data_IF_874883873422
#
_entry.id   IF_874883873422
#
_cell.length_a   1.000
_cell.length_b   1.000
_cell.length_c   1.000
_cell.angle_alpha   90.00
_cell.angle_beta   90.00
_cell.angle_gamma   90.00
#
_symmetry.space_group_name_H-M   'P 1'
#
loop_
_entity.id
_entity.type
_entity.pdbx_description
1 polymer ?
#
# COMPACT_ATOMS: atom_id res chain seq x y z
N UNK A 1 -2.47 -5.35 10.35
CA UNK A 1 -2.04 -6.61 10.72
C UNK A 1 -1.84 -7.03 9.15
N UNK A 2 -1.32 -8.47 9.43
CA UNK A 2 -1.03 -9.45 8.19
C UNK A 2 -1.97 -9.14 6.86
N UNK A 3 -3.06 -9.09 7.35
CA UNK A 3 -4.00 -8.94 5.83
C UNK A 3 -3.92 -7.74 5.42
N UNK A 4 -4.20 -6.66 6.07
CA UNK A 4 -4.06 -5.34 5.66
C UNK A 4 -2.09 -5.25 5.29
N UNK A 5 -1.70 -5.49 5.44
CA UNK A 5 -0.16 -5.18 4.81
C UNK A 5 -0.48 -6.17 3.43
N UNK A 6 -0.55 -7.29 3.43
CA UNK A 6 -0.74 -7.91 1.89
C UNK A 6 -1.26 -7.27 1.05
N UNK A 7 -2.84 -6.41 1.39
CA UNK A 7 -3.71 -5.77 0.44
C UNK A 7 -3.52 -4.74 -0.04
N UNK A 8 -2.49 -3.82 0.98
CA UNK A 8 -2.01 -2.80 0.74
C UNK A 8 -0.88 -3.00 -0.80
N UNK A 9 0.04 -4.17 -0.34
CA UNK A 9 0.62 -3.89 -1.78
C UNK A 9 -0.08 -5.02 -3.01
N UNK A 10 -0.39 -6.12 -2.85
CA UNK A 10 -1.54 -6.64 -3.82
C UNK A 10 -2.42 -5.60 -4.62
N UNK A 11 -3.23 -5.16 -3.35
CA UNK A 11 -4.43 -4.43 -4.20
C UNK A 11 -4.15 -3.09 -4.94
N UNK A 12 -3.17 -2.32 -4.27
CA UNK A 12 -2.65 -0.50 -3.81
C UNK A 12 -1.57 -0.26 -4.18
N UNK A 13 -0.61 -1.37 -5.07
CA UNK A 13 0.74 -1.21 -4.84
C UNK A 13 1.09 -0.28 -3.88
N UNK A 14 1.06 0.00 -2.68
CA UNK A 14 1.57 0.78 -1.52
C UNK A 14 2.81 0.73 -1.83
N UNK A 15 3.67 1.99 -1.99
CA UNK A 15 4.92 2.01 -1.76
C UNK A 15 5.82 2.28 0.21
N UNK A 16 4.36 2.73 0.60
CA UNK A 16 5.27 3.73 1.78
C UNK A 16 4.19 2.27 2.90
N UNK A 17 4.78 2.16 4.24
CA UNK A 17 4.25 1.04 5.00
C UNK A 17 4.14 2.01 6.87
N UNK A 18 3.22 2.45 6.86
CA UNK A 18 2.90 3.10 8.28
C UNK A 18 2.57 2.55 9.79
N UNK A 19 3.28 1.86 10.79
CA UNK A 19 3.15 1.58 11.78
C UNK A 19 2.63 2.40 12.90
N UNK A 20 2.15 2.34 13.97
CA UNK A 20 1.48 2.78 14.84
C UNK A 20 2.69 2.03 15.95
N UNK A 21 3.85 2.70 16.53
CA UNK A 21 5.01 2.23 16.95
C UNK A 21 4.35 1.85 18.72
N UNK A 22 3.27 2.40 19.04
CA UNK A 22 2.51 2.26 20.21
C UNK A 22 1.29 1.29 20.33
N UNK A 23 0.89 1.23 19.30
CA UNK A 23 -0.37 -0.14 18.97
C UNK A 23 0.21 -1.67 18.63
N UNK A 24 1.42 -1.59 17.70
CA UNK A 24 1.88 -2.89 16.90
C UNK A 24 3.01 -3.44 17.93
N UNK A 25 3.13 -4.48 18.50
CA UNK A 25 4.43 -5.14 19.16
C UNK A 25 5.35 -5.32 18.12
N UNK A 26 6.69 -5.28 18.34
CA UNK A 26 8.14 -5.60 17.51
C UNK A 26 7.55 -6.77 17.15
N UNK A 27 7.24 -8.27 17.41
CA UNK A 27 7.29 -9.25 16.47
C UNK A 27 6.42 -9.13 15.63
N UNK A 28 5.08 -8.67 16.03
CA UNK A 28 4.02 -8.29 15.25
C UNK A 28 4.43 -7.09 13.97
N UNK A 29 5.16 -5.92 14.43
CA UNK A 29 5.83 -5.78 13.28
C UNK A 29 6.88 -6.04 12.34
N UNK A 30 7.88 -7.04 12.67
CA UNK A 30 8.37 -7.62 11.69
C UNK A 30 7.86 -8.80 11.01
N UNK A 31 6.66 -9.22 11.28
CA UNK A 31 5.93 -10.44 9.81
C UNK A 31 5.06 -8.90 9.69
N UNK A 32 4.67 -8.14 9.67
CA UNK A 32 4.06 -7.12 8.83
C UNK A 32 4.91 -6.60 8.02
N UNK A 33 6.35 -6.32 7.79
CA UNK A 33 7.10 -6.00 7.13
C UNK A 33 7.44 -6.57 6.10
N UNK A 34 7.42 -7.80 6.84
CA UNK A 34 7.86 -9.18 5.97
C UNK A 34 6.78 -9.00 5.05
N UNK A 35 5.75 -9.60 5.27
CA UNK A 35 4.60 -9.71 4.40
C UNK A 35 4.40 -8.45 3.59
N UNK A 36 4.63 -7.20 3.84
CA UNK A 36 4.32 -6.09 3.18
C UNK A 36 5.80 -6.21 1.93
N UNK A 37 7.32 -6.48 2.15
CA UNK A 37 8.07 -6.07 1.83
C UNK A 37 8.31 -7.38 0.48
N UNK A 38 7.45 -8.55 0.82
CA UNK A 38 7.69 -9.76 -0.20
C UNK A 38 6.34 -10.17 -0.82
N UNK A 39 5.09 -9.74 -0.19
CA UNK A 39 4.01 -9.29 -1.27
C UNK A 39 3.86 -8.48 -2.68
N UNK A 40 3.89 -9.41 -4.27
CA UNK A 40 3.76 -8.52 -5.41
C UNK A 40 2.57 -7.83 -5.85
N UNK A 41 2.86 -6.68 -6.12
CA UNK A 41 1.07 -6.00 -6.78
C UNK A 41 0.39 -7.29 -7.89
N UNK A 42 -0.51 -7.44 -8.13
CA UNK A 42 -1.40 -7.96 -8.67
C UNK A 42 -1.71 -7.29 -10.04
N UNK A 43 -1.84 -6.44 -10.22
CA UNK A 43 -2.11 -5.44 -11.22
C UNK A 43 -3.35 -5.57 -11.80
N UNK A 44 -3.78 -5.71 -12.80
CA UNK A 44 -5.46 -6.25 -13.30
C UNK A 44 -6.06 -5.07 -13.25
N UNK A 45 -7.10 -5.41 -13.03
CA UNK A 45 -8.52 -4.71 -12.25
C UNK A 45 -7.72 -3.44 -11.25
N UNK A 46 -6.74 -3.80 -10.61
CA UNK A 46 -6.06 -2.50 -9.96
C UNK A 46 -5.15 -2.25 -10.24
N UNK A 47 -4.49 -1.92 -10.97
CA UNK A 47 -3.69 -0.99 -12.14
C UNK A 47 -4.84 -0.03 -12.55
N UNK A 48 -5.75 -0.20 -12.57
CA UNK A 48 -6.87 0.44 -13.66
C UNK A 48 -7.01 1.72 -12.22
N UNK A 49 -7.27 1.13 -11.09
CA UNK A 49 -7.75 2.08 -10.23
C UNK A 49 -6.65 3.13 -9.54
N UNK A 50 -5.00 2.55 -9.52
CA UNK A 50 -3.96 2.99 -9.41
C UNK A 50 -3.66 4.12 -10.09
N UNK A 51 -4.11 3.95 -11.30
CA UNK A 51 -4.01 4.97 -12.76
C UNK A 51 -4.95 6.41 -12.53
N UNK A 52 -6.30 5.35 -12.25
CA UNK A 52 -7.43 6.49 -11.68
C UNK A 52 -7.05 7.97 -10.72
N UNK A 53 -6.15 7.37 -9.37
CA UNK A 53 -6.19 8.15 -8.73
C UNK A 53 -4.23 8.82 -8.81
N UNK A 54 -3.73 8.11 -9.70
CA UNK A 54 -2.79 9.14 -10.75
C UNK A 54 -3.02 10.34 -11.28
N UNK A 55 -4.31 9.92 -12.04
CA UNK A 55 -4.66 10.92 -13.26
C UNK A 55 -5.63 12.19 -12.30
N UNK A 56 -6.27 12.09 -10.91
CA UNK A 56 -6.92 13.01 -10.14
C UNK A 56 -5.40 13.77 -9.55
N UNK A 57 -4.85 13.34 -9.36
CA UNK A 57 -3.22 14.14 -8.47
C UNK A 57 -3.00 14.98 -9.53
N UNK A 58 -2.54 14.65 -10.78
CA UNK A 58 -2.37 15.24 -12.15
C UNK A 58 -2.84 16.36 -12.39
N UNK A 59 -4.18 16.17 -12.23
CA UNK A 59 -5.47 16.86 -12.82
C UNK A 59 -5.06 17.93 -11.39
N UNK A 60 -5.11 17.67 -10.22
CA UNK A 60 -5.41 18.61 -8.98
C UNK A 60 -3.95 19.64 -8.95
N UNK A 61 -2.38 18.86 -9.63
CA UNK A 61 -1.68 19.70 -9.87
C UNK A 61 -1.48 20.82 -10.49
N UNK A 62 -2.21 20.19 -11.88
CA UNK A 62 -2.61 21.49 -12.82
C UNK A 62 -3.48 22.47 -12.92
N UNK A 63 -3.74 22.44 -11.78
CA UNK A 63 -5.14 23.52 -11.75
C UNK A 63 -4.12 24.41 -10.17
N UNK A 64 -3.34 23.96 -9.66
CA UNK A 64 -2.75 24.96 -9.11
C UNK A 64 -1.29 25.41 -9.21
#
# INVERSE_FOLDING_TARGET
>A
DLYTARMARAHNDANVLSMGGRVVGVGLAEEILATFMSTQFEGGRHARRVEQLMQIEADEAARG
#
